data_IF_940296149707
#
_entry.id   IF_940296149707
#
_cell.length_a   1.000
_cell.length_b   1.000
_cell.length_c   1.000
_cell.angle_alpha   90.00
_cell.angle_beta   90.00
_cell.angle_gamma   90.00
#
_symmetry.space_group_name_H-M   'P 1'
#
loop_
_entity.id
_entity.type
_entity.pdbx_description
1 polymer ?
#
# COMPACT_ATOMS: atom_id res chain seq x y z
N UNK A 1 -19.03 -20.62 1.88
CA UNK A 1 -19.60 -19.36 1.36
C UNK A 1 -20.12 -19.26 -0.30
N UNK A 2 -20.93 -18.61 -0.53
CA UNK A 2 -21.26 -18.96 -1.50
C UNK A 2 -21.19 -17.68 -2.60
N UNK A 3 -20.35 -17.74 -3.62
CA UNK A 3 -20.19 -16.63 -4.79
C UNK A 3 -20.98 -16.68 -5.67
N UNK A 4 -21.58 -15.37 -5.73
CA UNK A 4 -22.87 -15.22 -6.48
C UNK A 4 -22.14 -13.79 -7.52
N UNK A 5 -21.97 -14.46 -9.32
CA UNK A 5 -21.75 -13.63 -10.42
C UNK A 5 -23.44 -12.68 -10.64
N UNK A 6 -23.21 -11.63 -10.65
CA UNK A 6 -24.04 -10.86 -11.09
C UNK A 6 -23.43 -10.17 -12.60
N UNK A 7 -23.61 -10.61 -13.82
CA UNK A 7 -23.59 -10.50 -14.79
C UNK A 7 -24.45 -9.34 -15.22
N UNK A 8 -24.13 -8.41 -15.48
CA UNK A 8 -24.90 -7.04 -16.06
C UNK A 8 -24.00 -7.06 -17.91
N UNK A 9 -24.88 -6.81 -18.67
CA UNK A 9 -24.56 -6.93 -20.14
C UNK A 9 -23.08 -5.82 -20.38
N UNK A 10 -22.76 -5.53 -19.36
CA UNK A 10 -21.48 -4.42 -19.69
C UNK A 10 -20.45 -4.79 -18.71
N UNK A 11 -20.91 -5.18 -17.37
CA UNK A 11 -19.68 -5.76 -16.47
C UNK A 11 -20.20 -6.77 -15.78
N UNK A 12 -19.10 -6.97 -15.13
CA UNK A 12 -19.48 -8.76 -14.19
C UNK A 12 -18.77 -8.43 -12.96
N UNK A 13 -19.96 -7.82 -12.22
CA UNK A 13 -19.59 -7.69 -10.96
C UNK A 13 -19.76 -9.24 -9.85
N UNK A 14 -18.47 -9.09 -9.50
CA UNK A 14 -18.31 -10.26 -8.67
C UNK A 14 -18.86 -9.99 -7.11
N UNK A 15 -19.22 -10.43 -6.42
CA UNK A 15 -19.49 -10.52 -5.01
C UNK A 15 -18.21 -11.26 -3.98
N UNK A 16 -17.27 -12.02 -4.43
CA UNK A 16 -16.31 -12.19 -3.99
C UNK A 16 -15.17 -11.04 -3.75
N UNK A 17 -15.15 -10.77 -2.69
CA UNK A 17 -13.85 -9.94 -1.78
C UNK A 17 -13.08 -9.89 -2.44
N UNK A 18 -11.93 -11.15 -2.16
CA UNK A 18 -10.51 -11.38 -2.90
C UNK A 18 -10.52 -11.19 -4.06
N UNK A 19 -11.81 -11.18 -5.70
CA UNK A 19 -11.64 -10.60 -6.93
C UNK A 19 -11.23 -9.04 -6.86
N UNK A 20 -12.60 -8.68 -5.83
CA UNK A 20 -12.88 -7.45 -5.81
C UNK A 20 -11.30 -6.56 -4.97
N UNK A 21 -10.96 -7.01 -4.12
CA UNK A 21 -9.65 -6.57 -4.00
C UNK A 21 -8.38 -6.78 -4.68
N UNK A 22 -8.33 -7.93 -5.35
CA UNK A 22 -6.95 -7.85 -6.47
C UNK A 22 -7.75 -6.97 -7.99
N UNK A 23 -9.03 -6.54 -8.43
CA UNK A 23 -9.01 -5.65 -8.88
C UNK A 23 -8.77 -4.58 -8.69
N UNK A 24 -8.96 -4.11 -7.42
CA UNK A 24 -8.50 -2.80 -7.08
C UNK A 24 -7.28 -2.23 -6.93
N UNK A 25 -6.71 -3.49 -6.30
CA UNK A 25 -4.84 -3.61 -6.08
C UNK A 25 -4.26 -3.19 -7.72
N UNK A 26 -4.81 -3.70 -8.68
CA UNK A 26 -4.37 -3.41 -10.42
C UNK A 26 -4.54 -2.02 -10.62
N UNK A 27 -6.01 -1.46 -10.56
CA UNK A 27 -6.95 0.08 -10.59
C UNK A 27 -5.27 0.79 -9.77
N UNK A 28 -4.81 0.80 -8.31
CA UNK A 28 -3.79 1.20 -7.84
C UNK A 28 -2.70 1.63 -7.97
N UNK A 29 -2.29 0.39 -8.62
CA UNK A 29 -0.80 -0.15 -8.82
C UNK A 29 -0.71 0.71 -10.54
N UNK A 30 -1.48 0.67 -11.47
CA UNK A 30 -2.08 1.31 -12.92
C UNK A 30 -2.03 3.04 -12.60
N UNK A 31 -2.51 3.57 -10.89
CA UNK A 31 -2.34 5.04 -10.99
C UNK A 31 -1.12 5.48 -10.46
N UNK A 32 -0.80 4.21 -9.37
CA UNK A 32 0.63 5.01 -8.20
C UNK A 32 2.05 4.81 -9.28
N UNK A 33 1.66 4.22 -10.37
CA UNK A 33 3.21 3.73 -11.07
C UNK A 33 3.26 5.14 -12.47
N UNK A 34 2.61 5.80 -12.20
CA UNK A 34 2.65 6.72 -13.14
C UNK A 34 3.75 8.14 -12.63
N UNK A 35 4.35 9.32 -13.15
CA UNK A 35 4.91 10.32 -12.60
C UNK A 35 4.58 11.13 -11.57
N UNK A 36 3.18 11.13 -11.81
CA UNK A 36 2.27 12.24 -10.77
C UNK A 36 2.55 11.57 -9.50
N UNK A 37 3.07 10.23 -8.96
CA UNK A 37 4.19 9.80 -7.59
C UNK A 37 5.30 10.79 -7.69
N UNK A 38 5.69 11.27 -6.74
CA UNK A 38 6.68 11.78 -6.46
C UNK A 38 7.92 10.81 -6.00
N UNK A 39 7.44 9.85 -5.81
CA UNK A 39 8.51 8.94 -5.35
C UNK A 39 9.01 8.56 -6.67
N UNK A 40 8.51 8.59 -7.98
CA UNK A 40 8.34 7.89 -9.20
C UNK A 40 8.82 8.87 -10.02
N UNK A 41 9.30 10.26 -9.69
CA UNK A 41 9.85 11.72 -10.96
C UNK A 41 11.26 11.03 -10.97
N UNK A 42 11.56 11.68 -12.20
CA UNK A 42 12.81 11.29 -12.90
C UNK A 42 13.65 11.83 -12.01
N UNK A 43 14.88 11.43 -11.33
CA UNK A 43 16.15 12.15 -10.65
C UNK A 43 15.58 11.69 -9.30
N UNK A 44 14.65 11.28 -8.74
CA UNK A 44 13.92 10.83 -7.40
C UNK A 44 14.84 9.73 -6.92
N UNK A 45 15.65 9.35 -6.04
CA UNK A 45 16.67 7.93 -5.28
C UNK A 45 15.11 7.66 -4.45
N UNK A 46 14.99 6.26 -4.83
CA UNK A 46 14.33 5.46 -4.15
C UNK A 46 15.30 5.42 -2.54
N UNK A 47 16.06 4.98 -1.93
CA UNK A 47 16.72 5.53 -0.55
C UNK A 47 16.30 6.41 0.17
N UNK A 48 15.81 7.62 -0.47
CA UNK A 48 14.92 8.72 0.03
C UNK A 48 13.27 8.26 0.92
N UNK A 49 13.16 7.30 0.15
CA UNK A 49 11.60 6.76 0.67
C UNK A 49 12.11 5.27 1.31
N UNK A 50 13.00 4.69 1.73
CA UNK A 50 13.28 3.48 2.19
C UNK A 50 15.02 3.85 3.25
N UNK A 51 14.86 4.83 4.47
CA UNK A 51 15.72 5.00 5.03
C UNK A 51 16.49 3.62 5.43
N UNK A 52 17.62 3.71 5.78
CA UNK A 52 18.52 2.44 5.75
C UNK A 52 18.94 2.29 7.46
N UNK A 53 19.01 3.72 8.17
CA UNK A 53 19.25 3.84 9.30
C UNK A 53 17.68 3.99 9.66
N UNK A 54 17.73 3.65 10.55
CA UNK A 54 16.34 3.04 11.16
C UNK A 54 16.03 4.34 12.10
N UNK A 55 16.19 5.62 11.90
CA UNK A 55 16.57 6.85 12.93
C UNK A 55 14.97 7.55 12.39
N UNK A 56 14.53 7.96 13.68
CA UNK A 56 13.58 8.93 13.37
C UNK A 56 13.58 10.05 12.91
N UNK A 57 14.96 10.74 12.30
CA UNK A 57 14.97 11.93 11.73
C UNK A 57 14.66 11.41 10.47
N UNK A 58 15.24 10.39 9.51
CA UNK A 58 15.16 10.05 8.43
C UNK A 58 13.70 9.41 7.79
N UNK A 59 13.28 8.79 8.51
CA UNK A 59 11.72 8.86 8.46
C UNK A 59 10.76 10.27 8.37
N UNK A 60 11.39 11.26 9.55
CA UNK A 60 10.66 12.72 9.26
C UNK A 60 10.92 13.22 8.17
N UNK A 61 12.31 12.78 7.65
CA UNK A 61 12.45 13.48 6.13
C UNK A 61 11.77 13.15 4.74
N UNK A 62 11.91 11.71 4.77
CA UNK A 62 11.03 10.90 4.05
C UNK A 62 9.38 11.24 3.95
N UNK A 63 8.64 11.36 5.21
CA UNK A 63 7.65 11.63 5.65
C UNK A 63 7.53 12.94 5.35
N UNK A 64 8.03 14.17 5.23
CA UNK A 64 8.07 15.47 4.60
C UNK A 64 7.73 15.43 3.49
N UNK A 65 9.02 14.87 2.57
CA UNK A 65 8.74 14.52 1.10
C UNK A 65 7.49 13.86 0.48
N UNK A 66 6.70 13.12 0.97
CA UNK A 66 5.78 12.40 0.93
C UNK A 66 4.47 12.81 0.78
N UNK A 67 4.86 14.19 1.65
CA UNK A 67 3.48 15.49 2.29
C UNK A 67 3.32 16.14 0.64
N UNK A 68 4.23 16.10 -0.50
CA UNK A 68 3.78 16.48 -1.58
C UNK A 68 2.89 15.52 -2.52
N UNK A 69 2.78 14.79 -2.34
CA UNK A 69 2.58 13.60 -3.36
C UNK A 69 0.91 13.62 -3.58
N UNK A 70 0.32 13.93 -4.50
CA UNK A 70 -1.10 13.80 -4.55
C UNK A 70 -1.95 12.31 -3.92
N UNK A 71 -0.76 11.43 -3.69
CA UNK A 71 -1.31 9.97 -3.11
C UNK A 71 -1.42 9.70 -1.79
N UNK A 72 -0.52 10.74 -1.24
CA UNK A 72 -0.71 11.30 0.23
C UNK A 72 -2.08 10.72 0.94
N UNK A 73 -1.43 10.65 2.51
CA UNK A 73 -2.64 10.72 3.53
C UNK A 73 -3.02 9.07 3.50
N UNK A 74 -3.92 9.38 4.74
CA UNK A 74 -4.89 7.94 5.46
C UNK A 74 -5.74 7.35 4.87
N UNK A 75 -6.45 8.38 3.72
CA UNK A 75 -7.62 7.86 3.04
C UNK A 75 -6.96 7.86 1.23
N UNK A 76 -5.47 8.19 1.28
CA UNK A 76 -4.81 8.19 0.16
C UNK A 76 -4.62 6.93 -0.79
N UNK A 77 -4.43 6.36 -2.38
CA UNK A 77 -4.06 5.31 -2.52
C UNK A 77 -3.11 5.06 -2.08
N UNK A 78 -2.22 5.84 -1.89
CA UNK A 78 -1.02 4.30 -1.22
C UNK A 78 -1.24 3.99 -0.11
N UNK A 79 -2.15 4.53 0.53
CA UNK A 79 -2.55 3.75 2.36
C UNK A 79 -3.28 2.92 1.75
N UNK A 80 -4.16 2.70 0.56
CA UNK A 80 -5.45 1.91 0.01
C UNK A 80 -4.27 0.84 -0.27
N UNK A 81 -3.66 1.46 -1.43
CA UNK A 81 -3.02 -0.20 -2.02
C UNK A 81 -2.37 -0.48 -0.88
N UNK A 82 -1.39 0.25 0.16
CA UNK A 82 -0.31 -0.47 1.31
C UNK A 82 -1.65 -1.52 2.34
N UNK A 83 -2.87 -0.83 2.48
CA UNK A 83 -4.29 -1.84 3.12
C UNK A 83 -4.46 -3.63 2.62
N UNK A 84 -4.13 -3.30 1.42
CA UNK A 84 -4.52 -4.35 0.10
C UNK A 84 -3.36 -5.17 0.26
N UNK A 85 -2.03 -4.94 0.79
CA UNK A 85 -0.83 -6.05 0.70
C UNK A 85 -0.58 -6.45 1.71
N UNK A 86 0.36 -7.69 1.75
CA UNK A 86 1.24 -7.88 3.16
C UNK A 86 1.73 -6.86 4.13
N UNK A 87 1.65 -6.74 5.62
CA UNK A 87 2.61 -5.85 5.91
C UNK A 87 4.22 -5.77 5.46
N UNK A 88 4.32 -4.67 5.05
CA UNK A 88 5.47 -3.78 5.04
C UNK A 88 6.24 -3.14 5.57
N UNK A 89 7.08 -3.76 6.59
CA UNK A 89 7.88 -3.36 7.88
C UNK A 89 9.22 -1.79 7.58
N UNK A 90 9.31 -1.84 6.46
CA UNK A 90 10.39 -0.91 6.12
C UNK A 90 9.71 0.38 4.77
N UNK A 91 10.42 1.45 5.40
CA UNK A 91 10.33 2.49 4.05
C UNK A 91 8.85 3.36 4.27
N UNK A 92 8.81 4.62 3.95
CA UNK A 92 7.47 5.86 4.19
C UNK A 92 6.10 5.25 2.84
N UNK A 93 5.51 5.01 3.47
CA UNK A 93 3.96 4.98 2.35
C UNK A 93 3.20 5.78 2.60
N UNK A 94 2.74 6.66 1.69
CA UNK A 94 1.11 7.32 1.89
C UNK A 94 1.45 8.54 3.16
N UNK A 95 2.98 9.16 3.26
CA UNK A 95 3.23 9.74 4.61
C UNK A 95 3.03 8.61 6.35
N UNK A 96 3.40 7.71 5.68
CA UNK A 96 3.30 6.42 7.17
C UNK A 96 4.45 6.04 7.52
N UNK A 97 5.50 6.02 8.84
CA UNK A 97 6.81 4.87 8.63
C UNK A 97 6.53 3.28 9.24
N UNK A 98 7.01 2.63 9.00
CA UNK A 98 6.64 1.38 9.95
C UNK A 98 5.74 1.05 11.06
N UNK A 99 6.29 2.14 12.22
CA UNK A 99 5.52 1.99 13.37
C UNK A 99 3.98 2.66 13.29
N UNK A 100 3.76 3.83 12.88
CA UNK A 100 2.77 3.98 12.47
C UNK A 100 1.60 3.46 11.72
N UNK A 101 1.98 2.87 10.82
CA UNK A 101 1.37 1.54 10.03
C UNK A 101 0.94 0.59 10.95
N UNK A 102 1.90 0.27 11.88
CA UNK A 102 1.81 -1.32 12.84
C UNK A 102 0.51 -0.62 13.70
N UNK A 103 0.48 0.38 14.33
CA UNK A 103 -0.02 1.17 15.03
C UNK A 103 -1.93 1.05 14.81
N UNK A 104 -1.89 1.45 13.23
CA UNK A 104 -3.00 1.49 12.50
C UNK A 104 -3.56 0.18 11.73
N UNK A 105 -2.72 -0.83 11.90
CA UNK A 105 -2.96 -2.17 11.21
C UNK A 105 -3.50 -1.91 9.67
N UNK A 106 -2.27 -1.01 8.95
CA UNK A 106 -2.12 -0.54 7.24
C UNK A 106 -1.30 -2.02 7.14
N UNK A 107 -1.94 -2.73 6.38
CA UNK A 107 -1.15 -4.22 5.79
C UNK A 107 -2.33 -5.27 6.05
N UNK A 108 -2.23 -6.09 5.26
CA UNK A 108 -2.80 -7.98 5.66
C UNK A 108 -2.04 -8.45 6.42
N UNK A 109 -2.71 -8.43 7.98
CA UNK A 109 -1.22 -9.83 8.30
C UNK A 109 -2.00 -11.27 8.00
N UNK A 110 -0.67 -11.72 7.04
CA UNK A 110 -1.13 -13.08 6.68
C UNK A 110 -0.94 -14.03 7.80
N UNK A 111 -2.26 -14.28 8.15
CA UNK A 111 -2.78 -15.26 9.31
C UNK A 111 -2.16 -16.42 8.71
N UNK A 112 -0.63 -17.21 9.29
CA UNK A 112 -0.49 -18.56 8.32
C UNK A 112 0.97 -18.79 8.38
N UNK A 113 1.71 -18.98 9.84
CA UNK A 113 2.35 -20.36 9.52
C UNK A 113 2.07 -20.72 10.97
N UNK A 114 0.82 -21.44 11.08
CA UNK A 114 1.24 -22.80 11.83
C UNK A 114 1.47 -24.04 11.34
N UNK A 115 2.84 -24.16 11.40
CA UNK A 115 3.35 -24.94 11.02
C UNK A 115 5.11 -25.23 11.32
N UNK A 116 4.93 -26.19 12.34
CA UNK A 116 5.83 -26.80 13.09
C UNK A 116 7.05 -26.20 13.61
N UNK A 117 7.46 -26.24 14.95
CA UNK A 117 8.22 -26.28 15.77
C UNK A 117 8.92 -26.98 15.82
N UNK A 118 10.55 -27.29 15.38
CA UNK A 118 11.51 -28.22 14.95
C UNK A 118 12.43 -27.97 15.62
#
# INVERSE_FOLDING_TARGET
MSSHIVASRRHTVTSDPERQAAARLRELDELLLTPAAVCRKPGADPDDWFPIAETADAYDEAKKRCSGCPFTGLAGPCVERARLLPYDPVGVIGGTDPELRRQLGIGTYVEGYDGVAA
#
